data_IF_519133082051
#
_entry.id   IF_519133082051
#
_cell.length_a   1.000
_cell.length_b   1.000
_cell.length_c   1.000
_cell.angle_alpha   90.00
_cell.angle_beta   90.00
_cell.angle_gamma   90.00
#
_symmetry.space_group_name_H-M   'P 1'
#
loop_
_entity.id
_entity.type
_entity.pdbx_description
1 polymer ?
#
# COMPACT_ATOMS: atom_id res chain seq x y z
N UNK A 1 -8.51 -7.16 5.57
CA UNK A 1 -7.64 -6.91 4.64
C UNK A 1 -7.88 -6.12 3.19
N UNK A 2 -7.32 -4.99 3.11
CA UNK A 2 -7.59 -3.98 2.02
C UNK A 2 -6.49 -4.37 0.95
N UNK A 3 -6.93 -4.63 -0.44
CA UNK A 3 -5.55 -5.09 -1.00
C UNK A 3 -5.77 -3.21 -2.23
N UNK A 4 -4.82 -2.07 -2.39
CA UNK A 4 -5.45 -1.07 -3.42
C UNK A 4 -4.34 -1.77 -4.29
N UNK A 5 -5.24 -1.51 -5.62
CA UNK A 5 -4.15 -0.90 -7.12
C UNK A 5 -3.85 0.29 -7.19
N UNK A 6 -2.63 0.03 -7.76
CA UNK A 6 -1.91 1.31 -8.16
C UNK A 6 -1.13 1.31 -9.64
N UNK A 7 -1.19 2.07 -10.00
CA UNK A 7 -0.47 2.46 -11.20
C UNK A 7 -0.69 3.23 -12.03
N UNK A 8 -0.22 4.12 -13.36
CA UNK A 8 -0.37 4.96 -14.10
C UNK A 8 -1.52 4.98 -14.78
N UNK A 9 -1.99 6.33 -15.37
CA UNK A 9 -2.96 5.95 -16.33
C UNK A 9 -2.64 5.01 -17.60
N UNK A 10 -4.04 4.36 -18.20
CA UNK A 10 -3.41 3.90 -19.27
C UNK A 10 -2.82 2.16 -19.24
N UNK A 11 -2.44 1.94 -17.83
CA UNK A 11 -1.87 0.88 -17.58
C UNK A 11 -2.69 -0.54 -17.85
N UNK A 12 -4.26 -0.29 -17.55
CA UNK A 12 -4.99 -1.50 -17.40
C UNK A 12 -5.65 -1.81 -16.17
N UNK A 13 -4.53 -0.65 -15.17
CA UNK A 13 -5.28 -0.98 -13.82
C UNK A 13 -7.14 -0.89 -13.68
N UNK A 14 -7.56 -0.49 -14.40
CA UNK A 14 -9.41 -0.26 -14.03
C UNK A 14 -10.13 -1.29 -14.94
N UNK A 15 -9.67 -2.13 -16.16
CA UNK A 15 -9.69 -3.57 -16.45
C UNK A 15 -9.49 -4.26 -15.27
N UNK A 16 -8.51 -4.50 -14.81
CA UNK A 16 -7.94 -5.39 -13.64
C UNK A 16 -9.03 -5.22 -12.65
N UNK A 17 -9.36 -3.92 -12.36
CA UNK A 17 -10.58 -3.47 -11.35
C UNK A 17 -11.68 -4.72 -11.38
N UNK A 18 -12.33 -4.32 -12.90
CA UNK A 18 -13.29 -4.71 -13.25
C UNK A 18 -13.30 -6.20 -13.37
N UNK A 19 -12.59 -6.64 -13.97
CA UNK A 19 -11.78 -8.45 -13.90
C UNK A 19 -11.89 -8.73 -12.54
N UNK A 20 -11.28 -8.31 -11.47
CA UNK A 20 -11.02 -9.12 -10.13
C UNK A 20 -11.85 -9.04 -9.37
N UNK A 21 -13.19 -7.94 -9.88
CA UNK A 21 -14.49 -7.31 -8.89
C UNK A 21 -15.85 -8.73 -9.86
N UNK A 22 -15.04 -9.15 -10.85
CA UNK A 22 -16.18 -10.01 -11.64
C UNK A 22 -17.61 -9.01 -11.06
N UNK A 23 -17.42 -7.49 -11.61
CA UNK A 23 -18.55 -6.76 -12.10
C UNK A 23 -19.87 -6.91 -12.69
N UNK A 24 -20.53 -8.08 -11.95
CA UNK A 24 -22.07 -7.08 -11.70
C UNK A 24 -22.37 -7.60 -10.09
N UNK A 25 -22.05 -5.97 -9.97
CA UNK A 25 -22.43 -5.80 -8.50
C UNK A 25 -23.29 -5.65 -8.22
N UNK A 26 -24.10 -6.89 -7.65
CA UNK A 26 -25.01 -6.40 -6.60
C UNK A 26 -24.49 -5.30 -5.64
N UNK A 27 -24.61 -4.05 -5.77
CA UNK A 27 -24.82 -3.15 -4.53
C UNK A 27 -25.82 -4.04 -3.44
N UNK A 28 -25.18 -4.80 -2.06
CA UNK A 28 -24.93 -5.06 -0.99
C UNK A 28 -24.99 -3.97 -0.50
N UNK A 29 -26.00 -3.28 0.44
CA UNK A 29 -25.85 -1.89 1.30
C UNK A 29 -24.98 -2.53 2.51
N UNK A 30 -23.84 -2.30 2.50
CA UNK A 30 -23.04 -2.36 3.78
C UNK A 30 -23.26 -1.30 4.42
N UNK A 31 -23.55 -0.91 5.93
CA UNK A 31 -23.63 -0.04 6.00
C UNK A 31 -22.37 1.36 6.57
N UNK A 32 -21.25 1.39 5.87
CA UNK A 32 -19.82 1.98 5.69
C UNK A 32 -19.68 2.40 4.24
N UNK A 33 -20.80 2.93 3.56
CA UNK A 33 -20.59 3.30 1.73
C UNK A 33 -20.61 4.91 2.27
N UNK A 34 -19.42 5.57 2.30
CA UNK A 34 -18.98 7.05 2.33
C UNK A 34 -18.64 6.79 0.61
N UNK A 35 -19.50 8.18 0.48
CA UNK A 35 -19.32 8.73 -1.13
C UNK A 35 -17.93 8.88 -1.63
N UNK A 36 -16.86 7.96 -1.90
CA UNK A 36 -15.63 8.52 -2.41
C UNK A 36 -14.73 7.38 -2.24
N UNK A 37 -13.78 6.77 -3.89
CA UNK A 37 -12.94 5.78 -4.37
C UNK A 37 -14.13 4.53 -4.82
N UNK A 38 -13.45 4.31 -5.81
CA UNK A 38 -13.91 3.12 -6.39
C UNK A 38 -13.24 1.62 -5.36
N UNK A 39 -14.48 1.44 -4.78
CA UNK A 39 -13.99 0.03 -3.62
C UNK A 39 -14.90 -0.88 -4.92
N UNK A 40 -14.62 -2.25 -4.44
CA UNK A 40 -14.88 -3.81 -4.54
C UNK A 40 -14.69 -4.57 -3.96
N UNK A 41 -15.46 -5.36 -4.15
CA UNK A 41 -15.20 -7.55 -3.36
C UNK A 41 -14.17 -8.17 -4.50
N UNK A 42 -12.98 -8.48 -4.20
CA UNK A 42 -12.31 -9.56 -5.08
C UNK A 42 -12.57 -10.70 -4.29
N UNK A 43 -12.08 -11.94 -4.75
CA UNK A 43 -11.89 -12.91 -4.22
C UNK A 43 -10.91 -13.81 -3.73
N UNK A 44 -10.13 -13.98 -3.20
CA UNK A 44 -9.05 -15.35 -2.86
C UNK A 44 -9.11 -16.42 -2.94
N UNK A 45 -9.11 -16.96 -3.49
CA UNK A 45 -9.42 -18.67 -4.39
C UNK A 45 -7.98 -19.17 -2.81
N UNK A 46 -8.87 -21.00 -1.82
CA UNK A 46 -8.15 -21.24 -1.30
C UNK A 46 -8.57 -23.23 -1.41
N UNK A 47 -7.90 -23.93 -1.00
CA UNK A 47 -8.50 -25.27 -0.69
C UNK A 47 -9.57 -25.07 0.22
N UNK A 48 -10.67 -26.21 -0.15
CA UNK A 48 -11.60 -26.19 0.50
C UNK A 48 -11.07 -27.02 1.60
N UNK A 49 -11.13 -27.36 3.65
CA UNK A 49 -10.72 -28.18 4.01
C UNK A 49 -12.48 -29.36 4.17
N UNK A 50 -13.22 -29.21 3.39
CA UNK A 50 -14.48 -29.93 3.60
C UNK A 50 -13.99 -31.54 2.72
N UNK A 51 -13.22 -31.69 2.32
CA UNK A 51 -12.84 -33.16 1.60
C UNK A 51 -11.74 -33.71 2.97
N UNK A 52 -11.09 -32.82 3.46
CA UNK A 52 -9.97 -33.09 4.61
C UNK A 52 -10.72 -33.95 5.91
N UNK A 53 -11.51 -32.92 6.28
CA UNK A 53 -12.60 -33.12 7.49
C UNK A 53 -14.13 -33.71 7.29
N UNK A 54 -14.20 -33.80 6.04
CA UNK A 54 -15.77 -35.16 5.33
C UNK A 54 -16.45 -34.38 6.07
N UNK A 55 -16.86 -32.63 5.94
CA UNK A 55 -17.86 -31.88 6.62
C UNK A 55 -18.68 -31.41 5.30
N UNK A 56 -19.69 -30.57 5.37
CA UNK A 56 -19.70 -29.85 4.25
C UNK A 56 -19.81 -28.66 5.25
N UNK A 57 -18.87 -27.74 3.99
CA UNK A 57 -18.40 -25.88 3.78
C UNK A 57 -20.01 -25.93 3.88
N UNK A 58 -20.56 -24.61 4.86
CA UNK A 58 -21.30 -23.62 5.31
C UNK A 58 -20.89 -22.32 5.17
N UNK A 59 -19.97 -21.51 4.32
CA UNK A 59 -19.37 -20.06 5.00
C UNK A 59 -20.18 -19.14 5.34
N UNK A 60 -20.25 -18.62 6.20
CA UNK A 60 -20.62 -17.39 6.67
C UNK A 60 -20.25 -16.23 5.66
N UNK A 61 -19.24 -16.17 5.42
CA UNK A 61 -18.77 -14.97 4.13
C UNK A 61 -18.00 -15.88 3.02
N UNK A 62 -18.52 -15.21 2.15
CA UNK A 62 -17.84 -15.49 0.71
C UNK A 62 -18.52 -17.04 0.08
N UNK A 63 -18.14 -17.75 -0.55
CA UNK A 63 -18.47 -19.14 -0.94
C UNK A 63 -17.68 -20.54 -1.47
N UNK A 64 -18.33 -21.63 -1.63
CA UNK A 64 -17.80 -22.33 -1.54
C UNK A 64 -17.96 -23.37 -3.05
N UNK A 65 -17.38 -23.36 -3.76
CA UNK A 65 -17.76 -23.67 -5.16
C UNK A 65 -16.07 -25.15 -5.99
N UNK A 66 -16.85 -26.24 -5.66
CA UNK A 66 -15.72 -27.51 -6.56
C UNK A 66 -14.64 -27.68 -5.70
N UNK A 67 -14.90 -27.44 -3.90
CA UNK A 67 -13.67 -28.20 -3.33
C UNK A 67 -13.11 -26.79 -3.02
N UNK A 68 -13.64 -25.97 -3.59
CA UNK A 68 -12.89 -24.66 -3.42
C UNK A 68 -13.02 -23.16 -2.79
N UNK A 69 -12.33 -22.56 -1.65
CA UNK A 69 -13.03 -21.61 -1.09
C UNK A 69 -12.34 -20.04 -2.08
N UNK A 70 -13.91 -19.13 -1.76
CA UNK A 70 -13.76 -17.87 -2.54
C UNK A 70 -13.52 -16.72 -1.07
N UNK A 71 -12.77 -16.45 -0.40
CA UNK A 71 -12.85 -15.69 0.69
C UNK A 71 -12.93 -14.22 0.38
N UNK A 72 -14.03 -13.30 0.55
CA UNK A 72 -14.08 -12.36 -0.28
C UNK A 72 -12.86 -11.67 0.64
N UNK A 73 -12.56 -10.23 -0.42
CA UNK A 73 -11.28 -9.70 0.08
C UNK A 73 -11.59 -7.83 -0.34
N UNK A 74 -11.36 -6.76 0.04
CA UNK A 74 -11.88 -5.69 -0.71
C UNK A 74 -10.37 -4.90 -1.43
N UNK A 75 -11.41 -5.14 -2.33
CA UNK A 75 -10.19 -4.22 -3.42
C UNK A 75 -10.66 -2.64 -3.33
N UNK A 76 -9.67 -1.77 -3.47
CA UNK A 76 -9.37 -0.28 -3.75
C UNK A 76 -8.76 0.28 -5.02
N UNK A 77 -9.51 0.67 -5.60
CA UNK A 77 -8.87 1.14 -7.15
C UNK A 77 -8.30 2.54 -6.51
N UNK A 78 -6.94 2.83 -6.47
CA UNK A 78 -6.41 3.88 -6.08
C UNK A 78 -6.21 4.91 -6.84
N UNK A 79 -6.38 6.11 -6.65
CA UNK A 79 -6.11 6.96 -8.60
C UNK A 79 -4.82 6.93 -8.75
N UNK A 80 -4.83 7.17 -10.00
CA UNK A 80 -3.28 7.23 -10.95
C UNK A 80 -2.26 8.19 -9.89
N UNK A 81 -1.14 7.84 -10.40
CA UNK A 81 0.14 8.03 -9.70
C UNK A 81 0.20 9.43 -10.63
N UNK A 82 0.79 10.63 -10.28
CA UNK A 82 1.33 11.55 -11.04
C UNK A 82 2.32 11.59 -10.50
N UNK A 83 3.71 12.02 -11.18
CA UNK A 83 4.77 12.12 -10.82
C UNK A 83 4.58 13.46 -9.86
N UNK A 84 5.56 13.37 -8.32
CA UNK A 84 5.60 14.94 -7.84
C UNK A 84 4.53 14.86 -6.58
N UNK A 85 3.89 13.76 -6.85
CA UNK A 85 2.90 13.07 -5.59
C UNK A 85 3.03 13.75 -3.91
N UNK A 86 4.48 13.38 -3.69
CA UNK A 86 5.29 13.89 -2.24
C UNK A 86 5.33 14.74 -2.34
N UNK A 87 5.47 16.07 -3.07
CA UNK A 87 6.06 17.48 -3.11
C UNK A 87 4.94 18.05 -2.90
N UNK A 88 3.60 17.48 -2.65
CA UNK A 88 2.41 18.36 -2.46
C UNK A 88 1.53 19.14 -3.63
N UNK A 89 2.23 18.96 -4.92
CA UNK A 89 1.59 19.48 -6.33
C UNK A 89 0.47 18.61 -6.79
N UNK A 90 -0.68 19.63 -6.12
CA UNK A 90 -1.63 19.14 -6.47
C UNK A 90 -2.55 18.08 -5.80
N UNK A 91 -3.85 17.02 -6.24
CA UNK A 91 -4.05 15.53 -5.62
C UNK A 91 -2.93 14.85 -4.73
N UNK A 92 -1.69 14.84 -4.82
CA UNK A 92 -1.32 14.04 -3.81
C UNK A 92 -1.48 13.47 -2.22
N UNK A 93 -2.19 14.54 -1.56
CA UNK A 93 -2.15 13.89 -0.57
C UNK A 93 -3.33 12.96 -0.55
N UNK A 94 -4.42 13.22 -1.35
CA UNK A 94 -5.69 12.06 -1.29
C UNK A 94 -5.39 11.07 -1.97
N UNK A 95 -3.80 10.93 -2.75
CA UNK A 95 -3.42 9.21 -3.05
C UNK A 95 -2.67 8.82 -2.12
N UNK A 96 -1.68 9.63 -1.37
CA UNK A 96 -1.29 8.94 -0.28
C UNK A 96 -2.23 8.73 1.20
N UNK A 97 -3.85 9.46 1.36
CA UNK A 97 -4.34 8.81 1.71
C UNK A 97 -5.12 7.57 1.59
N UNK A 98 -5.47 7.48 0.57
CA UNK A 98 -5.84 6.15 -0.62
C UNK A 98 -5.33 4.93 -0.05
N UNK A 99 -4.10 5.11 0.01
CA UNK A 99 -2.69 3.87 0.12
C UNK A 99 -2.78 3.68 1.58
N UNK A 100 -2.69 4.73 2.59
CA UNK A 100 -2.53 4.46 4.12
C UNK A 100 -3.80 3.26 4.20
N UNK A 101 -5.02 3.63 3.87
CA UNK A 101 -5.53 2.57 4.18
C UNK A 101 -5.31 1.21 3.25
N UNK A 102 -4.84 0.94 2.41
CA UNK A 102 -4.27 -0.45 1.70
C UNK A 102 -3.36 -1.21 2.76
N UNK A 103 -3.58 -2.25 3.13
CA UNK A 103 -2.64 -3.56 3.64
C UNK A 103 -1.52 -4.13 3.23
N UNK A 104 -2.37 -3.93 1.44
CA UNK A 104 -1.26 -4.53 0.45
C UNK A 104 -1.32 -3.38 -0.84
N UNK A 105 -0.36 -3.16 -1.86
CA UNK A 105 -0.29 -2.83 -3.15
C UNK A 105 -0.12 -3.61 -4.11
N UNK A 106 -0.87 -3.72 -5.13
CA UNK A 106 -0.81 -4.23 -6.89
C UNK A 106 -0.41 -3.02 -7.20
N UNK A 107 0.49 -3.42 -7.83
CA UNK A 107 1.35 -2.26 -9.25
C UNK A 107 1.12 -2.95 -10.53
N UNK A 108 0.00 -2.33 -11.32
CA UNK A 108 -0.05 -2.60 -12.23
C UNK A 108 0.45 -1.78 -13.34
N UNK A 109 1.43 -2.90 -13.98
CA UNK A 109 2.17 -2.20 -15.32
C UNK A 109 1.79 -2.44 -16.58
N UNK A 110 2.26 -1.13 -17.29
CA UNK A 110 1.80 -1.81 -19.07
C UNK A 110 3.40 -2.28 -19.72
N UNK A 111 3.17 -3.91 -19.88
CA UNK A 111 4.28 -4.64 -20.09
C UNK A 111 4.33 -4.53 -21.55
N UNK A 112 3.72 -3.34 -22.18
CA UNK A 112 4.38 -3.04 -23.60
C UNK A 112 4.92 -2.17 -23.79
N UNK A 113 5.16 -1.39 -22.94
CA UNK A 113 5.83 -0.13 -23.04
C UNK A 113 5.54 1.17 -23.95
N UNK A 114 4.19 0.60 -24.76
CA UNK A 114 3.63 1.37 -25.47
C UNK A 114 3.08 2.61 -24.87
N UNK A 115 3.21 3.17 -23.58
CA UNK A 115 2.64 4.26 -22.52
C UNK A 115 4.08 4.97 -21.81
N UNK A 116 3.62 6.26 -22.01
CA UNK A 116 4.83 6.83 -21.11
C UNK A 116 4.00 7.00 -19.32
N UNK A 117 4.75 7.75 -18.93
CA UNK A 117 4.48 8.02 -17.44
C UNK A 117 2.91 8.74 -16.80
N UNK A 118 2.66 9.23 -17.69
CA UNK A 118 1.33 10.02 -18.44
C UNK A 118 0.21 8.91 -18.48
N UNK A 119 0.66 7.61 -18.76
CA UNK A 119 -0.53 7.37 -20.06
C UNK A 119 -0.70 7.48 -21.18
N UNK A 120 -0.05 8.42 -22.29
CA UNK A 120 0.15 8.63 -23.54
C UNK A 120 1.09 7.48 -23.92
N UNK A 121 0.95 7.79 -25.60
CA UNK A 121 1.34 6.57 -26.16
C UNK A 121 2.89 6.71 -26.22
N UNK A 122 3.29 5.73 -26.40
CA UNK A 122 5.01 5.85 -26.41
C UNK A 122 5.56 5.09 -27.20
N UNK A 123 6.58 4.68 -28.20
CA UNK A 123 7.00 3.77 -28.51
C UNK A 123 8.40 2.73 -27.83
N UNK A 124 8.60 3.17 -26.87
CA UNK A 124 9.66 2.61 -25.97
C UNK A 124 9.80 3.11 -24.24
N UNK A 125 9.01 2.70 -23.72
CA UNK A 125 8.52 3.07 -22.26
C UNK A 125 9.24 2.29 -21.79
N UNK A 126 10.68 2.22 -20.60
CA UNK A 126 11.44 1.70 -19.72
C UNK A 126 10.22 0.78 -19.03
N UNK A 127 9.24 -0.07 -18.74
CA UNK A 127 8.90 -0.79 -17.69
C UNK A 127 9.08 -0.53 -16.22
N UNK A 128 10.96 -0.66 -16.29
CA UNK A 128 11.34 -0.75 -14.65
C UNK A 128 11.79 0.41 -14.45
N UNK A 129 11.56 1.48 -14.93
CA UNK A 129 11.28 3.20 -14.50
C UNK A 129 9.78 3.47 -14.11
N UNK A 130 9.12 2.75 -14.71
CA UNK A 130 7.77 3.16 -14.14
C UNK A 130 7.74 2.29 -12.41
N UNK A 131 8.31 0.74 -12.11
CA UNK A 131 8.44 0.29 -10.68
C UNK A 131 9.10 0.78 -9.87
N UNK A 132 10.33 1.44 -10.27
CA UNK A 132 11.58 2.51 -9.84
C UNK A 132 10.63 3.57 -9.19
N UNK A 133 9.87 4.49 -10.05
CA UNK A 133 9.11 5.28 -9.84
C UNK A 133 8.25 5.30 -8.64
N UNK A 134 7.33 4.43 -8.21
CA UNK A 134 6.36 3.71 -7.37
C UNK A 134 7.33 4.17 -5.92
N UNK A 135 8.25 3.14 -6.41
CA UNK A 135 9.13 2.53 -4.96
C UNK A 135 9.68 4.29 -4.50
N UNK A 136 10.50 5.09 -5.18
CA UNK A 136 11.24 6.36 -4.91
C UNK A 136 10.09 7.01 -4.55
N UNK A 137 8.70 7.30 -4.83
CA UNK A 137 8.02 7.95 -4.31
C UNK A 137 7.66 7.29 -3.13
N UNK A 138 7.23 6.01 -2.57
CA UNK A 138 6.46 5.48 -1.69
C UNK A 138 7.57 6.11 -0.78
N UNK A 139 8.77 5.84 -0.39
CA UNK A 139 10.22 6.02 0.12
C UNK A 139 10.22 7.34 0.42
N UNK A 140 10.59 8.47 -0.60
CA UNK A 140 10.60 9.60 -0.49
C UNK A 140 9.28 10.46 0.84
N UNK A 141 7.87 10.24 0.33
CA UNK A 141 6.75 10.26 1.02
C UNK A 141 7.14 9.96 2.52
N UNK A 142 7.65 8.01 2.76
CA UNK A 142 7.99 8.09 4.01
C UNK A 142 8.62 8.76 4.91
N UNK A 143 9.78 9.08 4.34
CA UNK A 143 10.83 10.13 4.27
C UNK A 143 10.39 11.32 4.77
N UNK A 144 9.39 12.05 4.25
CA UNK A 144 8.59 13.16 4.32
C UNK A 144 8.10 13.35 5.23
N UNK A 145 7.07 12.59 5.94
CA UNK A 145 6.17 12.00 7.38
C UNK A 145 7.78 11.72 8.27
N UNK A 146 8.37 11.51 8.22
CA UNK A 146 9.41 11.29 9.29
C UNK A 146 10.41 12.64 9.52
N UNK A 147 10.63 13.05 8.41
CA UNK A 147 11.48 14.75 8.56
C UNK A 147 10.80 15.68 8.93
N UNK A 148 9.40 15.98 8.57
CA UNK A 148 8.38 16.84 8.63
C UNK A 148 8.46 17.13 10.62
N UNK A 149 8.72 15.96 11.36
CA UNK A 149 8.15 15.54 13.10
C UNK A 149 9.51 15.04 13.28
N UNK A 150 11.00 15.09 12.62
CA UNK A 150 11.74 14.72 13.19
C UNK A 150 12.72 15.81 14.78
N UNK A 151 12.36 17.12 14.12
CA UNK A 151 12.63 17.74 15.20
C UNK A 151 11.76 17.82 16.89
N UNK A 152 10.56 17.48 16.42
CA UNK A 152 9.84 17.31 17.36
C UNK A 152 10.42 15.85 17.95
N UNK A 153 10.47 15.01 17.73
CA UNK A 153 10.90 14.12 18.27
C UNK A 153 12.66 14.02 18.62
N UNK A 154 13.43 14.64 18.17
CA UNK A 154 14.57 14.28 19.10
C UNK A 154 14.48 15.37 20.50
N UNK A 155 13.85 16.91 20.18
CA UNK A 155 13.31 17.19 21.19
C UNK A 155 12.70 16.67 22.91
N UNK A 156 11.83 15.26 22.57
CA UNK A 156 11.62 14.56 23.11
C UNK A 156 11.67 13.72 23.91
N UNK A 157 12.65 13.02 22.76
CA UNK A 157 13.68 11.57 23.44
C UNK A 157 14.64 12.41 23.87
N UNK A 158 15.29 13.23 23.79
CA UNK A 158 16.59 13.62 24.67
C UNK A 158 16.09 13.82 26.13
N UNK A 159 14.81 13.70 26.74
CA UNK A 159 14.12 13.84 28.07
C UNK A 159 14.24 12.46 28.25
N UNK A 160 13.65 11.54 27.64
CA UNK A 160 13.69 10.02 27.83
C UNK A 160 12.51 9.58 26.41
N UNK A 161 12.54 8.18 25.93
CA UNK A 161 11.68 7.15 25.53
C UNK A 161 13.38 6.41 24.41
N UNK A 162 12.28 5.55 23.80
CA UNK A 162 13.11 4.92 22.31
C UNK A 162 12.31 4.94 21.52
N UNK A 163 13.26 5.31 20.58
CA UNK A 163 12.89 5.79 19.02
C UNK A 163 12.08 5.03 17.96
N UNK A 164 12.52 3.53 18.47
CA UNK A 164 11.29 2.59 17.55
C UNK A 164 9.92 3.08 18.23
N UNK A 165 9.61 3.27 19.63
CA UNK A 165 8.29 3.73 19.61
C UNK A 165 7.75 4.63 19.23
N UNK A 166 8.59 5.39 18.92
CA UNK A 166 8.13 6.72 18.67
C UNK A 166 7.93 7.16 17.09
N UNK A 167 9.10 6.09 16.27
CA UNK A 167 8.47 6.62 14.91
C UNK A 167 7.39 5.02 14.66
N UNK A 168 7.30 4.00 15.54
CA UNK A 168 5.92 3.34 15.26
C UNK A 168 4.51 3.76 15.64
N UNK A 169 4.50 4.94 16.71
CA UNK A 169 3.02 6.19 16.84
C UNK A 169 3.08 7.01 15.60
N UNK A 170 4.16 7.36 15.25
CA UNK A 170 4.17 8.07 14.01
C UNK A 170 3.61 7.42 12.60
N UNK A 171 4.39 6.33 12.09
CA UNK A 171 3.79 5.38 11.55
C UNK A 171 2.84 4.42 11.60
N UNK A 172 1.64 4.43 13.03
CA UNK A 172 0.46 3.66 13.25
C UNK A 172 -0.63 3.74 11.92
N UNK A 173 -0.57 5.26 11.25
CA UNK A 173 -1.44 5.53 10.67
C UNK A 173 -1.35 4.09 8.96
N UNK A 174 -0.08 3.60 8.84
CA UNK A 174 0.23 3.17 7.85
C UNK A 174 0.46 1.34 8.57
N UNK A 175 -0.44 1.05 10.08
CA UNK A 175 -0.13 0.51 10.24
C UNK A 175 0.83 -0.67 10.74
N UNK A 176 1.99 0.18 10.97
CA UNK A 176 3.75 -0.11 10.95
C UNK A 176 3.67 -0.19 12.94
N UNK A 177 4.27 -2.04 12.92
CA UNK A 177 4.24 -1.90 14.76
C UNK A 177 5.94 -1.94 14.67
N UNK A 178 6.13 -1.52 16.08
CA UNK A 178 7.13 -1.41 16.95
C UNK A 178 8.60 -2.78 16.38
N UNK A 179 8.07 -3.85 16.46
CA UNK A 179 8.49 -5.08 16.16
C UNK A 179 9.49 -4.82 14.67
N UNK A 180 8.38 -4.36 13.97
CA UNK A 180 8.48 -3.98 12.48
C UNK A 180 9.82 -3.00 12.40
N UNK A 181 9.59 -1.77 13.27
CA UNK A 181 10.34 -0.97 13.22
C UNK A 181 11.99 -1.42 13.79
N UNK A 182 12.00 -1.84 14.99
CA UNK A 182 13.03 -2.65 15.28
C UNK A 182 13.82 -3.35 15.01
N UNK A 183 12.82 -3.97 13.88
CA UNK A 183 13.57 -4.93 12.91
C UNK A 183 14.01 -4.88 11.38
N UNK A 184 14.07 -3.55 11.00
CA UNK A 184 14.67 -2.53 10.19
C UNK A 184 15.55 -1.69 10.63
N UNK A 185 16.17 -1.07 12.14
CA UNK A 185 16.95 -0.63 12.70
C UNK A 185 17.90 -1.58 13.05
N UNK A 186 17.47 -2.92 13.44
CA UNK A 186 18.62 -3.88 13.24
C UNK A 186 19.30 -4.42 12.35
N UNK A 187 18.39 -4.37 10.92
CA UNK A 187 18.46 -4.73 9.31
C UNK A 187 19.95 -3.71 8.98
N UNK A 188 19.35 -2.23 9.44
CA UNK A 188 20.47 -0.88 8.79
C UNK A 188 21.36 -0.68 9.74
N UNK A 189 21.77 -1.43 11.54
CA UNK A 189 22.23 -0.88 12.12
C UNK A 189 22.37 0.28 12.76
N UNK A 190 21.29 0.32 13.27
CA UNK A 190 20.86 1.97 13.09
C UNK A 190 20.98 2.11 15.01
N UNK A 191 20.84 2.88 15.31
CA UNK A 191 20.77 3.31 17.01
C UNK A 191 19.31 3.78 17.77
N UNK A 192 19.00 3.20 18.66
CA UNK A 192 18.31 3.92 19.65
C UNK A 192 17.75 5.22 19.81
N UNK A 193 19.31 6.28 19.53
CA UNK A 193 19.56 7.40 19.74
C UNK A 193 19.40 8.52 18.67
N UNK A 194 18.06 8.80 18.63
CA UNK A 194 17.93 9.99 18.07
C UNK A 194 18.96 10.66 17.26
N UNK A 195 19.90 10.89 18.11
CA UNK A 195 20.98 11.95 17.61
C UNK A 195 22.04 11.86 16.94
N UNK A 196 22.56 10.42 17.01
CA UNK A 196 22.97 10.09 16.21
C UNK A 196 22.60 9.50 14.65
N UNK A 197 21.30 9.66 14.29
CA UNK A 197 20.77 9.71 13.32
C UNK A 197 21.07 10.68 12.25
N UNK A 198 21.84 10.72 11.12
CA UNK A 198 21.76 11.57 9.74
C UNK A 198 20.63 12.02 8.66
N UNK A 199 20.32 12.42 8.23
CA UNK A 199 19.48 12.69 7.31
C UNK A 199 18.66 11.57 6.19
N UNK A 200 20.91 11.17 6.19
CA UNK A 200 20.96 9.45 5.34
C UNK A 200 20.34 8.29 5.58
N UNK A 201 20.35 8.60 7.23
CA UNK A 201 20.15 7.56 8.02
C UNK A 201 18.72 7.72 8.03
N UNK A 202 17.69 8.61 7.89
CA UNK A 202 16.18 8.54 7.78
C UNK A 202 16.18 8.13 6.89
N UNK A 203 16.45 8.83 5.63
CA UNK A 203 16.11 7.97 4.13
C UNK A 203 16.09 6.96 4.06
N UNK A 204 17.52 6.22 4.56
CA UNK A 204 18.10 4.69 4.47
C UNK A 204 16.94 3.70 5.38
N UNK A 205 16.32 4.00 6.88
CA UNK A 205 15.25 3.71 7.13
C UNK A 205 14.04 3.53 6.36
N UNK A 206 13.61 4.84 5.81
CA UNK A 206 12.18 4.96 5.00
C UNK A 206 12.62 3.83 4.05
N UNK A 207 13.67 3.76 3.05
CA UNK A 207 13.69 2.54 1.54
C UNK A 207 13.65 1.59 2.67
N UNK A 208 14.21 0.83 3.90
CA UNK A 208 14.29 -0.18 4.36
C UNK A 208 15.32 -0.85 4.22
N UNK A 209 16.36 -0.26 3.23
CA UNK A 209 17.51 -1.06 2.46
C UNK A 209 18.74 0.17 3.19
#
# INVERSE_FOLDING_TARGET
MIIGLVGKPSSGKSTFFKAATLAEVAIAPYPFTTIDKNEGVAYVKTGCVEGELKVKCQPKFGYCKDGIRFIPTKLIDVAGLVPGAHAGKGRGNQFLDDLREADILIHIVDASGKTNAEGNPADDYNVLEEVRFLQDEIDLWLYDMLVKKWATFSRRLAQEGKLSLELAKQLSGLKVTEEAVVRVMKHLNLSESVLKWKKEDVLAFSRGK
#
